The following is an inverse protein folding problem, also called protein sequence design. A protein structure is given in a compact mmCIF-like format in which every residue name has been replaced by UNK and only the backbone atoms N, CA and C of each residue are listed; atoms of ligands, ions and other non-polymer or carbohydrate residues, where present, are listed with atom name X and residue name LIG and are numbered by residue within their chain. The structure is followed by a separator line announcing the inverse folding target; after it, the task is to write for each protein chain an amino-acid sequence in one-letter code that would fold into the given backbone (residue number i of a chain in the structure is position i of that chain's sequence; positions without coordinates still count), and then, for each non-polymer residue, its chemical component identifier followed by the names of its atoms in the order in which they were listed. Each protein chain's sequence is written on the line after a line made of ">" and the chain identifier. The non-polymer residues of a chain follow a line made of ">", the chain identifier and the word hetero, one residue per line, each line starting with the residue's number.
data_IF_703325936303
#
_entry.id   IF_703325936303
#
_cell.length_a   1.000
_cell.length_b   1.000
_cell.length_c   1.000
_cell.angle_alpha   90.00
_cell.angle_beta   90.00
_cell.angle_gamma   90.00
#
_symmetry.space_group_name_H-M   'P 1'
#
loop_
_entity.id
_entity.type
_entity.pdbx_description
1 polymer ?
#
# COMPACT_ATOMS: atom_id res chain seq x y z
N UNK A 1 27.30 -36.22 -5.79
CA UNK A 1 28.39 -34.92 -5.67
C UNK A 1 27.72 -33.81 -6.34
N UNK A 2 26.92 -33.40 -5.94
CA UNK A 2 26.31 -31.83 -6.39
C UNK A 2 25.91 -30.69 -5.18
N UNK A 3 27.01 -30.77 -4.18
CA UNK A 3 26.34 -30.15 -2.35
C UNK A 3 26.50 -28.59 -3.03
N UNK A 4 27.28 -27.94 -4.47
CA UNK A 4 27.79 -26.51 -4.45
C UNK A 4 27.16 -25.87 -5.20
N UNK A 5 25.73 -26.83 -6.28
CA UNK A 5 24.83 -25.47 -6.57
C UNK A 5 23.66 -25.10 -5.50
N UNK A 6 23.25 -25.45 -4.77
CA UNK A 6 22.83 -24.80 -3.96
C UNK A 6 23.51 -23.63 -2.68
N UNK A 7 24.73 -23.90 -2.24
CA UNK A 7 25.18 -23.13 -1.42
C UNK A 7 25.30 -21.82 -2.72
N UNK A 8 25.45 -22.00 -4.17
CA UNK A 8 25.89 -21.32 -4.67
C UNK A 8 24.38 -20.30 -4.87
N UNK A 9 23.06 -20.59 -5.55
CA UNK A 9 21.70 -19.96 -5.40
C UNK A 9 21.40 -19.48 -3.93
N UNK A 10 21.67 -19.92 -2.96
CA UNK A 10 21.71 -19.66 -1.45
C UNK A 10 22.65 -17.85 -1.58
N UNK A 11 23.80 -18.12 -1.50
CA UNK A 11 24.27 -17.00 -1.59
C UNK A 11 23.85 -15.84 -2.87
N UNK A 12 23.80 -16.53 -3.56
CA UNK A 12 23.26 -15.19 -4.75
C UNK A 12 21.76 -14.63 -4.32
N UNK A 13 21.18 -15.62 -3.12
CA UNK A 13 19.68 -14.91 -3.02
C UNK A 13 19.82 -14.15 -1.99
N UNK A 14 21.12 -14.25 -1.14
CA UNK A 14 21.41 -13.54 0.13
C UNK A 14 22.03 -12.24 -0.40
N UNK A 15 23.12 -12.14 -1.25
CA UNK A 15 23.36 -11.25 -2.07
C UNK A 15 22.67 -10.23 -2.66
N UNK A 16 21.13 -10.50 -3.37
CA UNK A 16 20.16 -9.88 -3.53
C UNK A 16 19.50 -9.73 -2.70
N UNK A 17 19.06 -10.00 -1.35
CA UNK A 17 18.75 -9.35 -0.31
C UNK A 17 19.13 -8.72 0.81
N UNK A 18 20.78 -8.83 0.25
CA UNK A 18 21.61 -7.89 1.37
C UNK A 18 22.20 -6.25 0.76
N UNK A 19 21.24 -6.36 -0.90
CA UNK A 19 21.48 -5.27 -1.39
C UNK A 19 20.04 -4.16 -1.39
N UNK A 20 20.24 -3.83 0.59
CA UNK A 20 18.98 -3.02 0.85
C UNK A 20 19.02 -1.67 0.54
N UNK A 21 19.17 -1.26 -0.93
CA UNK A 21 19.26 -0.20 -1.47
C UNK A 21 17.67 -0.07 -2.17
N UNK A 22 17.11 1.22 -2.28
CA UNK A 22 16.09 1.15 -2.36
C UNK A 22 15.30 1.50 -3.72
N UNK A 23 16.87 1.42 -4.41
CA UNK A 23 17.13 1.64 -5.72
C UNK A 23 16.59 0.64 -6.71
N UNK A 24 15.24 0.47 -7.03
CA UNK A 24 14.68 -0.11 -8.06
C UNK A 24 15.35 0.60 -9.09
N UNK A 25 15.91 -0.67 -10.07
CA UNK A 25 16.40 0.43 -11.45
C UNK A 25 15.27 1.12 -12.59
N UNK A 26 15.53 2.51 -12.75
CA UNK A 26 15.13 3.04 -13.76
C UNK A 26 13.89 1.97 -14.60
N UNK A 27 14.62 0.99 -15.00
CA UNK A 27 13.75 -0.18 -16.21
C UNK A 27 12.55 -0.40 -15.59
N UNK A 28 12.34 -0.12 -14.29
CA UNK A 28 11.20 -1.00 -13.77
C UNK A 28 9.78 0.21 -13.70
N UNK A 29 10.27 1.51 -13.61
CA UNK A 29 9.60 2.48 -13.60
C UNK A 29 8.04 2.59 -15.05
N UNK A 30 8.50 2.35 -16.00
CA UNK A 30 7.52 1.86 -16.89
C UNK A 30 6.35 1.00 -16.34
N UNK A 31 6.73 -0.33 -15.85
CA UNK A 31 5.65 -1.05 -14.91
C UNK A 31 4.71 -0.53 -13.88
N UNK A 32 5.38 0.00 -12.80
CA UNK A 32 4.76 0.72 -12.30
C UNK A 32 4.00 1.98 -12.34
N UNK A 33 4.08 2.42 -13.12
CA UNK A 33 3.23 3.30 -14.58
C UNK A 33 1.84 3.09 -14.38
N UNK A 34 2.37 1.96 -15.18
CA UNK A 34 1.15 0.76 -16.07
C UNK A 34 -0.08 -0.05 -14.96
N UNK A 35 0.89 0.43 -13.22
CA UNK A 35 0.07 -0.78 -12.56
C UNK A 35 -0.99 1.02 -12.04
N UNK A 36 -0.75 1.85 -12.06
CA UNK A 36 -1.84 2.81 -11.67
C UNK A 36 -2.57 2.95 -12.54
N UNK A 37 -2.48 2.26 -14.05
CA UNK A 37 -3.74 2.78 -14.99
C UNK A 37 -4.60 1.86 -14.68
N UNK A 38 -4.63 0.83 -14.08
CA UNK A 38 -5.69 -0.08 -13.87
C UNK A 38 -6.12 -0.33 -12.23
N UNK A 39 -5.45 0.21 -11.47
CA UNK A 39 -5.71 0.59 -10.18
C UNK A 39 -7.09 1.61 -9.81
N UNK A 40 -8.13 1.48 -9.46
CA UNK A 40 -8.92 2.28 -9.42
C UNK A 40 -8.73 2.47 -7.62
N UNK A 41 -8.47 3.87 -7.03
CA UNK A 41 -8.37 4.65 -5.46
C UNK A 41 -9.38 5.16 -4.89
N UNK A 42 -10.74 4.88 -6.27
CA UNK A 42 -11.89 5.90 -6.05
C UNK A 42 -11.79 6.78 -5.70
N UNK A 43 -12.43 7.62 -4.43
CA UNK A 43 -11.57 9.37 -3.93
C UNK A 43 -10.49 9.35 -3.37
N UNK A 44 -9.75 9.10 -4.72
CA UNK A 44 -8.35 9.62 -4.39
C UNK A 44 -7.70 9.33 -6.01
N UNK A 45 -5.90 9.77 -5.80
CA UNK A 45 -5.18 9.07 -6.73
C UNK A 45 -4.63 7.96 -6.16
N UNK A 46 -3.88 6.96 -8.03
CA UNK A 46 -2.87 6.11 -7.55
C UNK A 46 -1.51 6.70 -7.78
N UNK A 47 -0.78 6.85 -6.74
CA UNK A 47 0.83 6.79 -7.32
C UNK A 47 1.57 5.06 -6.59
N UNK A 48 2.77 5.28 -7.50
CA UNK A 48 3.36 4.38 -7.92
C UNK A 48 4.62 4.34 -6.09
N UNK A 49 4.61 3.23 -5.67
CA UNK A 49 5.48 3.27 -4.54
C UNK A 49 5.98 1.96 -4.27
N UNK A 50 7.64 2.35 -5.50
CA UNK A 50 8.36 0.96 -5.01
C UNK A 50 8.36 0.86 -3.35
N UNK A 51 8.77 -0.15 -3.21
CA UNK A 51 9.19 -0.46 -1.55
C UNK A 51 8.07 -0.93 -0.18
N UNK A 52 6.58 -0.10 -1.00
CA UNK A 52 4.96 -0.27 -0.52
C UNK A 52 5.07 -2.15 -0.89
N UNK A 53 4.09 -2.36 0.00
CA UNK A 53 3.79 -3.88 -0.20
C UNK A 53 3.13 -4.45 -1.08
N UNK A 54 2.47 -3.53 -1.69
CA UNK A 54 1.89 -3.78 -3.04
C UNK A 54 2.52 -2.87 -4.76
N UNK A 55 3.56 -2.11 -3.99
CA UNK A 55 4.72 -1.36 -4.97
C UNK A 55 3.43 -0.15 -5.50
N UNK A 56 2.33 0.22 -5.09
CA UNK A 56 1.65 1.04 -5.15
C UNK A 56 0.97 2.10 -3.40
N UNK A 57 0.70 2.99 -3.54
CA UNK A 57 -0.36 3.29 -2.90
C UNK A 57 -1.48 4.30 -3.64
N UNK A 58 -2.44 4.26 -2.76
CA UNK A 58 -3.66 5.50 -3.15
C UNK A 58 -3.85 6.52 -1.89
N UNK A 59 -3.39 7.88 -2.50
CA UNK A 59 -3.83 8.82 -2.00
C UNK A 59 -5.35 9.43 -1.49
N UNK A 60 -5.66 9.70 -0.76
CA UNK A 60 -7.00 9.60 -0.57
C UNK A 60 -7.07 11.75 -0.46
N UNK A 61 -7.90 11.58 -1.21
CA UNK A 61 -8.73 13.47 -1.11
C UNK A 61 -9.16 13.95 -0.14
N UNK A 62 -8.92 15.31 0.45
CA UNK A 62 -9.68 15.88 1.53
C UNK A 62 -10.71 15.15 2.11
N UNK A 63 -10.75 14.85 3.25
CA UNK A 63 -12.06 14.21 3.74
C UNK A 63 -12.83 12.30 3.43
N UNK A 64 -11.68 11.56 2.36
CA UNK A 64 -11.65 10.38 2.47
C UNK A 64 -11.19 9.92 2.92
N UNK A 65 -11.44 8.60 3.60
CA UNK A 65 -10.58 7.31 4.35
C UNK A 65 -10.56 6.29 3.49
N UNK A 66 -9.91 5.32 3.94
CA UNK A 66 -10.12 3.98 3.30
C UNK A 66 -10.65 2.69 4.42
N UNK A 67 -10.34 3.48 5.49
CA UNK A 67 -10.96 2.44 6.47
C UNK A 67 -12.03 3.13 7.56
N UNK A 68 -12.46 2.86 8.67
CA UNK A 68 -12.77 3.71 9.93
C UNK A 68 -11.88 3.74 10.74
N UNK A 69 -10.62 3.16 10.95
CA UNK A 69 -9.56 3.57 11.89
C UNK A 69 -9.15 4.79 11.76
N UNK A 70 -8.64 5.32 12.81
CA UNK A 70 -8.32 6.37 12.71
C UNK A 70 -6.18 6.41 12.39
N UNK A 71 -5.65 5.17 12.16
CA UNK A 71 -4.52 4.63 11.73
C UNK A 71 -4.88 4.12 10.48
N UNK A 72 -4.48 4.75 9.20
CA UNK A 72 -4.35 3.51 8.49
C UNK A 72 -3.09 3.71 7.13
N UNK A 73 -1.99 3.81 7.87
CA UNK A 73 -0.76 4.06 7.03
C UNK A 73 0.07 2.95 6.23
N UNK A 74 -0.44 1.43 7.03
CA UNK A 74 -0.12 0.16 6.88
C UNK A 74 -1.04 0.14 5.68
N UNK A 75 -2.16 0.62 5.30
CA UNK A 75 -3.33 0.28 4.78
C UNK A 75 -3.46 1.32 3.49
N UNK A 76 -2.28 2.14 3.26
CA UNK A 76 -2.21 2.91 1.85
C UNK A 76 -2.81 2.23 0.70
N UNK A 77 -2.60 1.03 0.14
CA UNK A 77 -2.69 0.42 -0.67
C UNK A 77 -4.79 0.14 -1.35
N UNK A 78 -5.81 0.12 -0.43
CA UNK A 78 -6.33 0.28 0.16
C UNK A 78 -7.57 1.38 -0.53
N UNK A 79 -8.70 1.37 -1.72
CA UNK A 79 -9.15 2.37 -1.88
C UNK A 79 -9.99 3.52 -0.92
N UNK A 80 -9.82 4.64 -1.18
CA UNK A 80 -10.40 5.67 -0.49
C UNK A 80 -12.17 5.65 -0.56
N UNK A 81 -12.45 5.28 -0.18
CA UNK A 81 -14.49 5.22 -0.33
C UNK A 81 -15.21 5.53 0.90
N UNK A 82 -14.35 5.78 1.60
CA UNK A 82 -15.40 6.25 3.06
C UNK A 82 -15.28 7.71 3.61
N UNK A 83 -16.61 8.23 2.86
CA UNK A 83 -16.39 9.81 3.01
C UNK A 83 -16.39 10.31 4.57
N UNK A 84 -15.58 11.58 5.01
CA UNK A 84 -15.54 11.54 6.14
C UNK A 84 -17.29 11.70 7.16
N UNK A 85 -18.04 10.75 7.40
CA UNK A 85 -19.25 10.71 7.89
C UNK A 85 -18.97 11.69 9.43
N UNK A 86 -19.34 12.49 9.66
CA UNK A 86 -19.63 13.20 10.81
C UNK A 86 -21.33 11.81 11.32
N UNK A 87 -20.65 10.49 11.98
CA UNK A 87 -21.93 10.78 12.68
C UNK A 87 -22.00 11.67 14.11
N UNK A 88 -22.61 12.44 13.91
CA UNK A 88 -23.84 12.87 14.90
C UNK A 88 -24.53 11.88 14.90
N UNK A 89 -24.03 11.11 16.43
CA UNK A 89 -25.20 10.46 17.34
C UNK A 89 -26.38 11.59 17.70
N UNK A 90 -26.99 12.08 17.30
CA UNK A 90 -28.39 11.72 17.44
C UNK A 90 -29.02 10.42 18.07
N UNK A 91 -28.17 10.54 19.09
CA UNK A 91 -29.03 9.84 20.18
C UNK A 91 -30.43 9.83 20.25
N UNK A 92 -31.39 9.82 19.93
CA UNK A 92 -32.83 9.83 20.49
C UNK A 92 -32.59 9.33 22.07
N UNK A 93 -32.88 10.18 22.77
CA UNK A 93 -32.42 10.05 23.92
C UNK A 93 -32.80 8.66 24.58
N UNK A 94 -31.61 8.30 24.95
CA UNK A 94 -32.22 7.30 26.26
C UNK A 94 -31.48 7.73 27.27
N UNK A 95 -33.09 8.47 27.75
CA UNK A 95 -33.62 8.87 29.19
C UNK A 95 -32.58 7.47 29.78
N UNK A 96 -32.27 7.05 30.43
CA UNK A 96 -31.60 5.94 31.64
C UNK A 96 -32.90 6.67 32.62
N UNK A 97 -33.84 5.96 32.87
CA UNK A 97 -34.67 5.99 34.20
C UNK A 97 -33.69 5.45 35.53
#
# INVERSE_FOLDING_TARGET
>A
MAPSYFGVFVAISLLLAAKGDNHVPPSLAPFFDDLCKEVECGKGSCEAAPGSPFSFKCNCEQGWKRTRLDDEDDLEFLPCIIPNCTYSLHLPLFHVN
#
